data_IF_431930214961
#
_entry.id   IF_431930214961
#
_cell.length_a   1.000
_cell.length_b   1.000
_cell.length_c   1.000
_cell.angle_alpha   90.00
_cell.angle_beta   90.00
_cell.angle_gamma   90.00
#
_symmetry.space_group_name_H-M   'P 1'
#
loop_
_entity.id
_entity.type
_entity.pdbx_description
1 polymer ?
#
# COMPACT_ATOMS: atom_id res chain seq x y z
N UNK A 1 -62.19 0.76 -49.35
CA UNK A 1 -62.34 1.12 -48.20
C UNK A 1 -62.11 0.11 -47.19
N UNK A 2 -61.47 0.53 -45.95
CA UNK A 2 -61.14 -0.50 -44.80
C UNK A 2 -60.27 -1.52 -44.90
N UNK A 3 -58.87 -1.90 -44.77
CA UNK A 3 -58.30 -2.57 -43.66
C UNK A 3 -57.31 -1.94 -42.76
N UNK A 4 -57.74 -1.39 -41.45
CA UNK A 4 -58.06 -2.34 -40.46
C UNK A 4 -56.99 -2.50 -39.12
N UNK A 5 -56.76 -2.14 -38.75
CA UNK A 5 -55.20 -1.41 -37.41
C UNK A 5 -55.13 -2.70 -37.33
N UNK A 6 -53.63 -3.10 -37.43
CA UNK A 6 -52.39 -4.18 -37.22
C UNK A 6 -51.74 -3.82 -35.80
N UNK A 7 -52.34 -2.94 -34.80
CA UNK A 7 -51.30 -1.75 -33.72
C UNK A 7 -50.93 -2.44 -32.93
N UNK A 8 -52.25 -3.66 -32.50
CA UNK A 8 -52.15 -4.22 -30.79
C UNK A 8 -51.40 -5.26 -30.60
N UNK A 9 -50.66 -6.15 -32.10
CA UNK A 9 -50.05 -7.66 -31.67
C UNK A 9 -48.12 -7.38 -31.03
N UNK A 10 -47.91 -6.08 -31.42
CA UNK A 10 -46.58 -6.22 -31.98
C UNK A 10 -45.99 -4.78 -30.39
N UNK A 11 -47.27 -3.99 -29.29
CA UNK A 11 -47.04 -3.91 -28.13
C UNK A 11 -47.06 -4.72 -27.51
N UNK A 12 -47.86 -6.01 -27.39
CA UNK A 12 -48.20 -6.55 -26.59
C UNK A 12 -46.62 -7.55 -26.13
N UNK A 13 -46.29 -8.20 -27.26
CA UNK A 13 -45.03 -8.97 -27.36
C UNK A 13 -43.77 -8.09 -26.91
N UNK A 14 -43.64 -7.23 -27.00
CA UNK A 14 -42.40 -6.31 -26.59
C UNK A 14 -42.44 -6.07 -24.86
N UNK A 15 -43.48 -5.19 -24.73
CA UNK A 15 -44.23 -5.24 -23.26
C UNK A 15 -43.91 -6.40 -22.86
N UNK A 16 -44.59 -7.82 -22.56
CA UNK A 16 -44.19 -8.68 -22.58
C UNK A 16 -42.79 -9.04 -22.12
N UNK A 17 -41.99 -8.77 -23.12
CA UNK A 17 -40.43 -9.22 -23.30
C UNK A 17 -39.75 -8.40 -22.27
N UNK A 18 -40.40 -6.69 -21.69
CA UNK A 18 -39.88 -6.17 -20.66
C UNK A 18 -40.10 -6.88 -19.77
N UNK A 19 -41.10 -7.04 -19.42
CA UNK A 19 -42.13 -7.73 -18.14
C UNK A 19 -41.06 -8.98 -17.86
N UNK A 20 -41.03 -9.55 -18.94
CA UNK A 20 -40.31 -11.20 -18.00
C UNK A 20 -38.66 -10.85 -18.23
N UNK A 21 -38.02 -9.54 -19.03
CA UNK A 21 -36.83 -9.38 -18.21
C UNK A 21 -36.84 -8.77 -17.00
N UNK A 22 -37.60 -7.99 -16.70
CA UNK A 22 -37.51 -6.77 -15.06
C UNK A 22 -37.90 -8.35 -13.90
N UNK A 23 -38.86 -9.36 -14.80
CA UNK A 23 -39.04 -10.29 -13.57
C UNK A 23 -37.51 -11.16 -13.33
N UNK A 24 -37.30 -11.47 -14.61
CA UNK A 24 -35.63 -12.38 -14.11
C UNK A 24 -35.00 -11.22 -13.68
N UNK A 25 -34.94 -10.16 -13.14
CA UNK A 25 -34.08 -9.18 -13.00
C UNK A 25 -34.25 -9.17 -11.21
N UNK A 26 -35.43 -9.33 -11.23
CA UNK A 26 -35.43 -9.10 -9.60
C UNK A 26 -36.01 -10.84 -8.98
N UNK A 27 -35.67 -11.81 -9.71
CA UNK A 27 -35.94 -13.02 -9.09
C UNK A 27 -34.22 -13.50 -8.98
N UNK A 28 -33.81 -13.57 -7.98
CA UNK A 28 -32.29 -14.67 -7.46
C UNK A 28 -31.07 -14.44 -7.84
N UNK A 29 -30.54 -15.11 -7.16
CA UNK A 29 -28.74 -15.19 -6.90
C UNK A 29 -28.19 -15.44 -7.98
N UNK A 30 -28.60 -15.57 -9.58
CA UNK A 30 -27.43 -15.27 -10.76
C UNK A 30 -26.88 -14.72 -11.10
N UNK A 31 -25.88 -14.53 -11.28
CA UNK A 31 -24.99 -13.60 -11.76
C UNK A 31 -25.63 -12.55 -13.14
N UNK A 32 -25.83 -11.15 -12.72
CA UNK A 32 -26.04 -10.22 -13.68
C UNK A 32 -25.21 -10.38 -15.13
N UNK A 33 -24.15 -11.41 -15.20
CA UNK A 33 -23.43 -12.12 -16.17
C UNK A 33 -24.48 -12.93 -17.00
N UNK A 34 -24.58 -13.61 -16.38
CA UNK A 34 -25.07 -14.83 -16.49
C UNK A 34 -26.95 -14.47 -17.78
N UNK A 35 -27.55 -13.67 -16.60
CA UNK A 35 -28.99 -13.00 -17.25
C UNK A 35 -28.28 -12.05 -18.79
N UNK A 36 -27.60 -11.42 -18.80
CA UNK A 36 -27.10 -10.54 -19.95
C UNK A 36 -26.41 -11.58 -21.21
N UNK A 37 -26.28 -13.07 -20.47
CA UNK A 37 -25.70 -13.82 -21.73
C UNK A 37 -26.66 -14.55 -21.99
N UNK A 38 -27.63 -15.21 -21.38
CA UNK A 38 -29.12 -15.59 -22.00
C UNK A 38 -29.66 -14.46 -22.63
N UNK A 39 -30.04 -13.37 -22.16
CA UNK A 39 -30.75 -12.35 -22.98
C UNK A 39 -30.22 -11.96 -24.55
N UNK A 40 -28.60 -11.96 -24.50
CA UNK A 40 -27.93 -12.03 -25.78
C UNK A 40 -28.28 -12.83 -26.64
N UNK A 41 -28.35 -13.97 -26.09
CA UNK A 41 -28.41 -15.60 -26.57
C UNK A 41 -30.00 -15.41 -26.77
N UNK A 42 -30.93 -15.37 -26.50
CA UNK A 42 -32.21 -14.95 -26.79
C UNK A 42 -32.32 -14.15 -27.92
N UNK A 43 -31.77 -12.55 -27.58
CA UNK A 43 -31.90 -11.59 -28.90
C UNK A 43 -31.37 -11.52 -29.88
N UNK A 44 -29.58 -12.59 -29.79
CA UNK A 44 -29.06 -13.28 -31.04
C UNK A 44 -29.70 -14.54 -31.76
N UNK A 45 -30.44 -15.55 -30.92
CA UNK A 45 -31.55 -16.46 -31.29
C UNK A 45 -32.61 -16.05 -32.57
N UNK A 46 -33.48 -14.88 -31.64
CA UNK A 46 -34.91 -14.65 -32.07
C UNK A 46 -34.28 -13.54 -33.91
N UNK A 47 -32.76 -12.77 -33.34
CA UNK A 47 -32.75 -12.26 -34.72
C UNK A 47 -31.91 -13.51 -35.76
N UNK A 48 -31.60 -14.32 -35.55
CA UNK A 48 -31.42 -15.69 -36.13
C UNK A 48 -32.53 -16.33 -37.09
N UNK A 49 -33.59 -16.37 -36.33
CA UNK A 49 -34.98 -16.61 -36.26
C UNK A 49 -35.76 -15.81 -37.22
N UNK A 50 -35.21 -14.85 -38.10
CA UNK A 50 -36.15 -13.57 -38.16
C UNK A 50 -37.13 -13.68 -38.97
N UNK A 51 -36.89 -15.34 -39.79
CA UNK A 51 -38.08 -15.30 -40.40
C UNK A 51 -39.33 -15.35 -39.83
N UNK A 52 -39.27 -15.58 -38.50
CA UNK A 52 -40.95 -15.41 -37.87
C UNK A 52 -41.24 -14.22 -36.83
N UNK A 53 -40.32 -13.75 -36.85
CA UNK A 53 -40.82 -12.50 -36.08
C UNK A 53 -41.47 -11.09 -36.70
N UNK A 54 -40.50 -10.86 -38.33
CA UNK A 54 -40.97 -9.87 -39.52
C UNK A 54 -39.89 -8.67 -39.16
N UNK A 55 -38.69 -8.87 -38.81
CA UNK A 55 -37.74 -7.73 -38.31
C UNK A 55 -37.18 -7.75 -39.77
N UNK A 56 -36.91 -6.40 -40.49
CA UNK A 56 -36.19 -5.90 -41.49
C UNK A 56 -34.57 -6.54 -41.25
N UNK A 57 -33.42 -6.90 -42.57
CA UNK A 57 -32.23 -6.76 -41.84
C UNK A 57 -31.68 -5.49 -41.07
N UNK A 58 -32.57 -4.45 -41.44
CA UNK A 58 -32.07 -2.89 -40.74
C UNK A 58 -32.36 -3.09 -39.64
N UNK A 59 -33.06 -3.43 -39.18
CA UNK A 59 -33.81 -3.19 -37.61
C UNK A 59 -33.12 -4.58 -36.69
N UNK A 60 -32.67 -5.93 -37.73
CA UNK A 60 -31.86 -6.15 -36.99
C UNK A 60 -30.64 -6.23 -36.64
N UNK A 61 -29.77 -5.51 -37.56
CA UNK A 61 -28.53 -5.03 -37.33
C UNK A 61 -28.61 -3.10 -36.52
N UNK A 62 -29.47 -3.07 -36.27
CA UNK A 62 -29.62 -1.70 -34.97
C UNK A 62 -30.11 -2.07 -34.02
N UNK A 63 -30.73 -3.03 -34.05
CA UNK A 63 -30.93 -4.08 -32.00
C UNK A 63 -29.45 -4.87 -31.90
N UNK A 64 -28.49 -5.02 -32.80
CA UNK A 64 -27.37 -5.98 -32.26
C UNK A 64 -26.40 -4.52 -32.07
N UNK A 65 -26.35 -3.28 -32.48
CA UNK A 65 -25.67 -2.08 -32.00
C UNK A 65 -26.11 -1.46 -31.23
N UNK A 66 -27.51 -1.50 -30.73
CA UNK A 66 -28.10 -1.31 -29.55
C UNK A 66 -27.25 -1.91 -28.36
N UNK A 67 -27.54 -3.41 -28.48
CA UNK A 67 -26.86 -4.37 -27.43
C UNK A 67 -25.48 -3.75 -27.41
N UNK A 68 -24.53 -3.98 -28.74
CA UNK A 68 -23.22 -3.76 -28.08
C UNK A 68 -22.75 -2.30 -28.04
N UNK A 69 -23.40 -1.26 -27.92
CA UNK A 69 -23.15 0.00 -27.36
C UNK A 69 -23.65 -0.04 -26.12
N UNK A 70 -24.70 -0.60 -25.64
CA UNK A 70 -25.20 -0.93 -23.84
C UNK A 70 -24.13 -1.77 -23.28
N UNK A 71 -23.15 -2.37 -23.77
CA UNK A 71 -22.48 -3.30 -23.22
C UNK A 71 -20.72 -2.13 -23.43
N UNK A 72 -20.37 -1.81 -24.55
CA UNK A 72 -19.31 -1.51 -24.83
C UNK A 72 -18.54 -0.16 -24.86
N UNK A 73 -20.29 0.84 -24.19
CA UNK A 73 -19.80 2.56 -23.89
C UNK A 73 -20.31 1.84 -22.66
N UNK A 74 -20.06 1.39 -21.64
CA UNK A 74 -19.76 1.86 -20.01
C UNK A 74 -18.55 0.58 -19.91
N UNK A 75 -18.22 -0.02 -20.44
CA UNK A 75 -16.51 -0.68 -20.10
C UNK A 75 -15.67 0.16 -21.07
N UNK A 76 -15.77 0.82 -22.07
CA UNK A 76 -14.89 1.99 -22.91
C UNK A 76 -15.05 2.98 -21.85
N UNK A 77 -15.70 3.65 -20.84
CA UNK A 77 -16.07 4.70 -20.15
C UNK A 77 -15.12 4.06 -19.43
N UNK A 78 -15.39 3.08 -18.31
CA UNK A 78 -14.41 2.60 -17.24
C UNK A 78 -12.77 2.09 -17.36
N UNK A 79 -12.56 2.11 -18.63
CA UNK A 79 -11.15 1.95 -19.42
C UNK A 79 -10.93 3.08 -19.52
N UNK A 80 -11.06 4.06 -20.16
CA UNK A 80 -10.69 5.60 -20.09
C UNK A 80 -10.78 6.24 -19.09
N UNK A 81 -11.66 6.40 -18.36
CA UNK A 81 -11.90 6.58 -16.79
C UNK A 81 -10.80 6.19 -15.79
N UNK A 82 -10.56 5.07 -15.76
CA UNK A 82 -9.48 4.49 -15.47
C UNK A 82 -8.17 5.19 -15.87
N UNK A 83 -7.86 5.03 -17.20
CA UNK A 83 -6.72 5.35 -17.98
C UNK A 83 -6.19 6.81 -17.07
N UNK A 84 -7.09 7.63 -17.19
CA UNK A 84 -7.18 9.07 -17.13
C UNK A 84 -6.66 9.27 -15.41
N UNK A 85 -7.18 8.36 -14.77
CA UNK A 85 -7.00 8.44 -13.41
C UNK A 85 -5.58 8.15 -12.66
N UNK A 86 -4.92 6.89 -13.91
CA UNK A 86 -3.90 6.27 -13.55
C UNK A 86 -2.93 7.29 -13.13
N UNK A 87 -2.26 6.10 -12.13
CA UNK A 87 -0.57 7.17 -11.99
C UNK A 87 0.40 7.08 -13.35
N UNK A 88 0.90 7.89 -13.71
CA UNK A 88 1.44 7.57 -14.73
C UNK A 88 2.45 6.40 -14.81
N UNK A 89 3.63 6.56 -14.30
CA UNK A 89 4.72 5.79 -14.04
C UNK A 89 4.01 3.99 -13.77
N UNK A 90 3.05 3.80 -12.68
CA UNK A 90 2.43 2.75 -13.11
C UNK A 90 2.40 1.81 -13.86
N UNK A 91 2.58 2.99 -15.28
CA UNK A 91 1.92 2.35 -16.94
C UNK A 91 3.51 2.57 -17.76
N UNK A 92 3.97 3.25 -17.53
CA UNK A 92 5.48 3.89 -18.30
C UNK A 92 6.77 3.03 -17.58
N UNK A 93 6.74 2.52 -16.73
CA UNK A 93 7.81 2.35 -15.47
C UNK A 93 8.79 1.17 -16.31
N UNK A 94 7.68 -0.27 -16.82
CA UNK A 94 8.15 -1.40 -16.77
C UNK A 94 8.94 -1.21 -18.49
N UNK A 95 8.09 0.19 -19.17
CA UNK A 95 8.91 -0.22 -20.77
C UNK A 95 10.26 0.99 -20.52
N UNK A 96 9.73 2.06 -19.43
CA UNK A 96 11.23 2.79 -19.29
C UNK A 96 12.54 1.65 -18.53
N UNK A 97 12.47 1.07 -17.73
CA UNK A 97 13.47 0.45 -17.51
C UNK A 97 13.87 -1.01 -18.06
N UNK A 98 13.63 -0.78 -19.21
CA UNK A 98 14.06 -2.03 -19.92
C UNK A 98 15.11 -0.83 -21.40
N UNK A 99 14.77 0.18 -21.16
CA UNK A 99 14.98 1.10 -22.24
C UNK A 99 16.33 2.22 -22.24
N UNK A 100 16.36 2.84 -20.41
CA UNK A 100 16.87 2.83 -20.05
C UNK A 100 18.22 2.78 -19.39
N UNK A 101 19.19 3.24 -20.48
CA UNK A 101 20.74 2.44 -20.06
C UNK A 101 20.77 2.57 -19.02
N UNK A 102 22.09 2.32 -18.30
CA UNK A 102 22.80 2.46 -17.45
C UNK A 102 23.99 3.67 -17.31
N UNK A 103 23.19 4.85 -17.32
CA UNK A 103 24.14 6.01 -17.01
C UNK A 103 25.09 6.03 -15.61
N UNK A 104 26.06 6.41 -16.25
CA UNK A 104 27.29 6.48 -15.00
C UNK A 104 28.38 7.70 -15.81
N UNK A 105 28.91 8.17 -15.02
CA UNK A 105 29.72 9.43 -14.93
C UNK A 105 31.11 9.07 -14.89
N UNK A 106 31.71 9.34 -15.84
CA UNK A 106 33.10 8.56 -15.83
C UNK A 106 33.93 9.38 -14.66
N UNK A 107 35.00 8.94 -14.04
CA UNK A 107 35.86 9.39 -13.20
C UNK A 107 36.33 11.20 -13.91
N UNK A 108 36.49 11.15 -15.09
CA UNK A 108 37.44 12.34 -15.83
C UNK A 108 35.90 13.45 -16.19
N UNK A 109 34.97 12.81 -16.01
CA UNK A 109 33.75 14.31 -16.58
C UNK A 109 32.91 14.37 -14.92
N UNK A 110 33.49 13.31 -13.51
CA UNK A 110 32.79 13.36 -12.86
C UNK A 110 32.80 15.19 -11.86
N UNK A 111 33.84 15.48 -11.73
CA UNK A 111 34.18 16.81 -11.18
C UNK A 111 34.05 18.01 -11.56
N UNK A 112 33.79 17.97 -13.13
CA UNK A 112 33.09 18.82 -14.21
C UNK A 112 32.21 19.03 -15.37
N UNK A 113 30.84 17.80 -14.93
CA UNK A 113 29.89 17.18 -15.31
C UNK A 113 28.89 18.41 -15.69
N UNK A 114 28.79 19.67 -15.12
CA UNK A 114 28.27 20.81 -15.02
C UNK A 114 29.01 21.71 -16.23
N UNK A 115 29.72 22.04 -16.72
CA UNK A 115 30.97 22.31 -17.75
C UNK A 115 31.85 23.81 -16.85
N UNK A 116 31.96 23.26 -15.62
CA UNK A 116 32.70 24.18 -14.73
C UNK A 116 34.54 24.22 -14.59
N UNK A 117 35.47 25.05 -14.64
CA UNK A 117 36.35 25.36 -15.05
C UNK A 117 37.24 24.52 -14.51
N UNK A 118 38.67 24.15 -14.60
CA UNK A 118 39.51 23.30 -14.60
C UNK A 118 39.86 23.35 -12.71
N UNK A 119 39.78 24.52 -12.37
CA UNK A 119 40.22 25.01 -11.29
C UNK A 119 39.38 24.90 -9.93
N UNK A 120 38.63 24.53 -10.65
CA UNK A 120 37.00 24.23 -9.70
C UNK A 120 36.73 22.61 -9.74
N UNK A 121 37.03 22.10 -10.84
CA UNK A 121 36.77 20.41 -10.91
C UNK A 121 38.25 19.86 -9.63
N UNK A 122 39.16 20.44 -10.11
CA UNK A 122 40.39 20.51 -9.15
C UNK A 122 39.99 20.56 -7.67
N UNK A 123 39.02 21.43 -6.92
CA UNK A 123 38.91 21.78 -5.91
C UNK A 123 37.69 21.23 -5.35
N UNK A 124 37.54 20.49 -6.59
CA UNK A 124 35.87 19.51 -5.63
C UNK A 124 36.77 18.09 -5.62
N UNK A 125 37.41 17.81 -6.59
CA UNK A 125 37.69 16.62 -6.57
C UNK A 125 39.09 16.01 -5.38
N UNK A 126 39.94 17.54 -5.01
CA UNK A 126 40.64 17.47 -3.87
C UNK A 126 39.66 17.45 -2.21
N UNK A 127 38.44 18.27 -2.52
CA UNK A 127 37.87 17.68 -1.57
C UNK A 127 36.99 16.82 -0.97
N UNK A 128 36.68 16.06 -1.94
CA UNK A 128 36.48 14.54 -2.16
C UNK A 128 37.40 13.91 -1.73
N UNK A 129 38.81 13.91 -2.33
CA UNK A 129 39.71 13.07 -1.32
C UNK A 129 40.07 13.36 -0.07
N UNK A 130 40.00 14.60 0.42
CA UNK A 130 39.94 15.16 1.72
C UNK A 130 39.31 14.50 2.45
N UNK A 131 37.89 14.05 2.20
CA UNK A 131 36.93 13.62 2.64
C UNK A 131 36.96 12.10 3.00
N UNK A 132 37.35 11.17 1.80
CA UNK A 132 37.64 10.33 1.87
C UNK A 132 38.70 9.50 2.48
N UNK A 133 39.73 10.60 2.81
CA UNK A 133 40.60 10.03 3.82
C UNK A 133 40.88 10.40 5.00
N UNK A 134 39.74 11.09 5.44
CA UNK A 134 39.00 11.39 6.43
C UNK A 134 37.72 10.66 7.21
N UNK A 135 37.06 9.97 6.10
CA UNK A 135 36.41 9.10 6.53
C UNK A 135 37.29 7.74 6.76
N UNK A 136 37.93 7.07 5.85
CA UNK A 136 39.02 6.08 6.03
C UNK A 136 39.48 6.11 7.19
N UNK A 137 40.27 7.34 7.76
CA UNK A 137 40.80 7.17 9.16
C UNK A 137 39.77 7.23 10.39
N UNK A 138 38.46 7.75 10.09
CA UNK A 138 37.61 7.91 11.48
C UNK A 138 36.75 6.69 11.31
N UNK A 139 36.97 5.58 10.68
CA UNK A 139 35.73 4.61 10.59
C UNK A 139 36.36 3.48 9.65
N UNK A 140 37.61 3.14 10.20
CA UNK A 140 38.50 2.16 10.43
C UNK A 140 37.66 0.38 10.52
N UNK A 141 37.58 -0.10 11.35
CA UNK A 141 36.76 -0.86 11.54
C UNK A 141 35.20 -1.13 10.99
N UNK A 142 34.91 -0.14 11.17
CA UNK A 142 33.15 0.02 10.17
C UNK A 142 32.96 -0.73 8.46
N UNK A 143 34.73 -0.04 8.30
CA UNK A 143 35.00 -0.62 6.87
C UNK A 143 35.05 -1.48 6.81
N UNK A 144 35.97 -2.61 7.34
CA UNK A 144 36.49 -3.74 7.34
C UNK A 144 35.26 -4.31 7.75
N UNK A 145 34.37 -4.07 8.50
CA UNK A 145 33.37 -5.21 8.91
C UNK A 145 32.11 -4.97 7.63
N UNK A 146 31.84 -3.45 7.06
CA UNK A 146 30.96 -3.50 5.85
C UNK A 146 31.82 -3.72 4.35
N UNK A 147 33.07 -4.64 4.19
CA UNK A 147 33.61 -4.98 2.90
C UNK A 147 32.61 -6.68 3.18
N UNK A 148 33.42 -6.83 4.35
CA UNK A 148 33.53 -8.35 5.14
C UNK A 148 31.63 -9.03 4.40
N UNK A 149 30.76 -8.15 5.05
CA UNK A 149 29.47 -8.21 4.59
C UNK A 149 29.24 -8.31 3.31
N UNK A 150 29.46 -7.52 2.87
CA UNK A 150 29.23 -7.02 1.37
C UNK A 150 29.44 -8.56 0.32
N UNK A 151 30.53 -9.07 0.51
CA UNK A 151 30.90 -10.50 0.52
C UNK A 151 29.68 -11.65 0.34
N UNK A 152 29.00 -11.62 1.31
CA UNK A 152 27.97 -12.50 2.11
C UNK A 152 26.56 -11.74 2.00
N UNK A 153 26.17 -10.48 1.84
CA UNK A 153 24.75 -10.03 1.89
C UNK A 153 24.51 -9.47 1.25
N UNK A 154 24.01 -10.26 0.04
CA UNK A 154 23.15 -8.99 -1.10
C UNK A 154 22.40 -7.80 -0.79
N UNK A 155 21.79 -7.76 0.06
CA UNK A 155 20.71 -6.31 0.48
C UNK A 155 21.81 -4.95 0.91
N UNK A 156 22.76 -5.83 1.48
CA UNK A 156 24.44 -4.60 1.82
C UNK A 156 24.86 -4.05 0.66
N UNK A 157 25.21 -4.89 -0.85
CA UNK A 157 25.95 -4.47 -1.46
C UNK A 157 24.75 -3.47 -2.10
N UNK A 158 23.65 -4.34 -2.44
CA UNK A 158 22.34 -3.04 -3.26
C UNK A 158 22.76 -1.80 -2.81
N UNK A 159 22.25 -1.76 -1.03
CA UNK A 159 22.45 -0.22 -0.72
C UNK A 159 23.38 0.70 -0.75
N UNK A 160 24.65 -0.04 -0.59
CA UNK A 160 25.83 0.51 -0.34
C UNK A 160 25.48 0.72 -2.12
N UNK A 161 25.24 0.40 -3.26
CA UNK A 161 25.28 0.95 -4.62
C UNK A 161 23.83 1.74 -5.09
N UNK A 162 23.24 2.01 -3.83
CA UNK A 162 21.98 3.30 -4.39
C UNK A 162 22.16 4.41 -4.13
N UNK A 163 23.75 5.00 -4.05
CA UNK A 163 23.59 6.49 -3.68
C UNK A 163 23.56 6.89 -5.58
N UNK A 164 22.96 7.73 -5.80
CA UNK A 164 22.73 8.94 -7.02
C UNK A 164 23.13 7.79 -7.89
N UNK A 165 22.16 7.32 -8.66
CA UNK A 165 22.90 6.39 -10.10
C UNK A 165 23.69 6.48 -11.10
N UNK A 166 23.57 7.67 -11.42
CA UNK A 166 24.67 8.67 -12.37
C UNK A 166 26.27 8.72 -11.80
N UNK A 167 26.15 8.80 -10.86
CA UNK A 167 27.63 9.09 -9.44
C UNK A 167 28.02 7.81 -9.00
N UNK A 168 27.08 7.13 -8.55
CA UNK A 168 27.30 5.74 -7.95
C UNK A 168 28.70 5.42 -7.88
N UNK A 169 29.24 5.01 -9.08
CA UNK A 169 30.28 4.47 -10.17
C UNK A 169 31.90 5.10 -9.46
N UNK A 170 31.59 6.60 -9.37
CA UNK A 170 32.25 6.92 -8.51
C UNK A 170 32.62 7.56 -6.90
N UNK A 171 31.66 7.61 -6.52
CA UNK A 171 31.37 8.01 -5.63
C UNK A 171 31.96 6.69 -4.61
N UNK A 172 31.34 5.56 -4.79
CA UNK A 172 31.73 4.20 -3.86
C UNK A 172 32.96 4.22 -3.71
N UNK A 173 33.93 4.62 -5.08
CA UNK A 173 35.61 4.46 -4.42
C UNK A 173 36.32 5.19 -3.75
N UNK A 174 35.56 6.51 -3.36
CA UNK A 174 35.52 7.37 -2.11
C UNK A 174 34.93 7.25 -1.26
N UNK A 175 33.78 6.90 -0.62
CA UNK A 175 32.70 7.11 0.70
C UNK A 175 32.11 5.80 0.32
N UNK A 176 32.11 4.63 1.09
CA UNK A 176 31.64 3.59 1.62
C UNK A 176 30.36 4.33 2.92
N UNK A 177 29.25 4.03 2.14
CA UNK A 177 28.02 5.24 3.48
C UNK A 177 27.59 3.94 4.29
N UNK A 178 28.09 2.37 4.01
CA UNK A 178 28.23 1.30 4.88
C UNK A 178 28.32 1.59 6.75
N UNK A 179 27.54 1.56 7.59
CA UNK A 179 27.69 1.66 8.92
C UNK A 179 27.91 0.60 9.77
N UNK A 180 28.34 0.62 10.78
CA UNK A 180 28.81 -0.60 11.55
C UNK A 180 28.17 -0.16 12.67
N UNK A 181 27.40 -0.09 13.60
CA UNK A 181 26.49 0.03 14.76
C UNK A 181 26.65 -0.90 15.98
N UNK A 182 27.62 -0.49 16.75
CA UNK A 182 27.68 -1.19 17.82
C UNK A 182 26.23 -1.00 19.12
N UNK A 183 26.11 -0.12 19.07
CA UNK A 183 25.18 0.42 20.37
C UNK A 183 24.51 1.31 19.98
N UNK A 184 23.08 1.93 21.33
CA UNK A 184 22.61 3.03 21.11
C UNK A 184 22.98 3.57 22.63
N UNK A 185 23.41 5.21 22.60
CA UNK A 185 23.17 5.71 23.78
C UNK A 185 22.16 6.74 23.79
N UNK A 186 21.25 7.12 24.61
CA UNK A 186 20.35 8.33 24.57
C UNK A 186 19.46 8.17 22.83
N UNK A 187 20.20 9.24 22.50
CA UNK A 187 19.67 9.86 21.20
C UNK A 187 20.51 9.29 20.22
N UNK A 188 22.10 8.63 20.65
CA UNK A 188 22.99 8.35 19.88
C UNK A 188 23.05 7.49 19.15
N UNK A 189 23.67 6.86 18.05
CA UNK A 189 24.13 5.03 17.97
C UNK A 189 25.46 5.39 18.07
N UNK A 190 26.29 4.56 18.56
CA UNK A 190 27.63 4.37 18.32
C UNK A 190 28.12 3.28 17.82
N UNK A 191 29.07 3.37 16.66
CA UNK A 191 29.69 2.90 15.86
C UNK A 191 30.67 2.40 16.38
N UNK A 192 31.17 0.86 15.29
CA UNK A 192 32.24 -0.69 15.82
C UNK A 192 33.81 0.65 16.44
N UNK A 193 33.83 1.84 15.70
CA UNK A 193 35.04 2.61 16.05
C UNK A 193 34.90 3.61 16.97
N UNK A 194 33.54 3.68 17.94
CA UNK A 194 33.25 4.21 18.85
C UNK A 194 32.97 5.68 18.38
N UNK A 195 32.67 5.85 17.30
CA UNK A 195 32.20 7.47 17.14
C UNK A 195 30.79 7.41 17.15
N UNK A 196 30.33 8.24 18.13
CA UNK A 196 28.90 8.74 18.19
C UNK A 196 28.10 10.21 17.38
N UNK A 197 27.04 9.24 16.99
CA UNK A 197 26.08 10.29 16.06
C UNK A 197 24.47 10.43 16.44
N UNK A 198 24.13 11.61 16.68
CA UNK A 198 22.80 11.74 16.42
C UNK A 198 21.92 10.93 15.55
N UNK A 199 21.17 10.25 15.93
CA UNK A 199 19.99 9.56 15.09
C UNK A 199 18.85 9.78 14.51
N UNK A 200 18.83 10.81 13.71
CA UNK A 200 17.96 11.53 12.78
C UNK A 200 16.84 10.39 12.07
N UNK A 201 17.19 9.53 11.56
CA UNK A 201 16.60 8.01 10.98
C UNK A 201 15.84 7.74 11.82
N UNK A 202 15.84 7.32 13.07
CA UNK A 202 14.75 6.68 14.21
C UNK A 202 14.41 5.52 13.63
N UNK A 203 15.47 4.72 13.50
CA UNK A 203 15.38 3.64 12.75
C UNK A 203 14.58 2.93 11.73
N UNK A 204 14.61 3.98 10.69
CA UNK A 204 13.31 3.91 9.58
C UNK A 204 11.67 4.14 10.24
N UNK A 205 11.75 5.25 11.46
CA UNK A 205 10.76 5.65 11.99
C UNK A 205 10.21 4.25 12.94
N UNK A 206 10.76 3.37 13.48
CA UNK A 206 10.55 2.69 14.45
C UNK A 206 10.75 3.57 16.07
N UNK A 207 11.78 4.03 15.84
CA UNK A 207 11.92 4.89 17.36
C UNK A 207 11.00 6.06 17.64
N UNK A 208 10.26 6.18 17.88
CA UNK A 208 9.24 7.50 18.76
C UNK A 208 9.66 7.85 19.88
N UNK A 209 10.32 7.23 20.87
CA UNK A 209 10.56 7.90 21.77
C UNK A 209 11.82 7.65 22.32
N UNK A 210 12.56 7.61 21.82
CA UNK A 210 14.34 7.58 22.45
C UNK A 210 14.22 5.76 22.20
N UNK A 211 16.14 5.40 22.08
CA UNK A 211 16.48 3.99 22.30
C UNK A 211 16.40 3.77 24.03
N UNK A 212 16.90 4.30 24.84
CA UNK A 212 16.40 3.82 26.00
C UNK A 212 14.79 3.53 26.67
N UNK A 213 14.00 4.35 26.04
CA UNK A 213 12.28 3.85 26.68
C UNK A 213 12.41 2.08 25.66
N UNK A 214 12.75 2.08 24.39
CA UNK A 214 12.81 0.80 23.40
C UNK A 214 13.22 -0.23 24.06
N UNK A 215 14.63 0.32 24.96
CA UNK A 215 15.47 -1.18 25.64
C UNK A 215 14.40 -1.34 26.71
N UNK A 216 14.04 -0.14 27.40
CA UNK A 216 12.81 -0.69 28.84
C UNK A 216 11.76 -1.35 28.27
N UNK A 217 10.99 -1.68 27.36
CA UNK A 217 10.15 -2.10 26.81
C UNK A 217 10.14 -3.59 26.37
N UNK A 218 11.87 -3.99 25.88
CA UNK A 218 11.98 -5.24 25.69
C UNK A 218 12.30 -6.26 27.02
N UNK A 219 12.85 -4.64 27.55
CA UNK A 219 13.66 -5.67 29.01
C UNK A 219 12.74 -6.12 29.68
N UNK A 220 11.27 -5.29 29.89
CA UNK A 220 10.06 -5.84 30.30
C UNK A 220 9.77 -6.96 29.65
N UNK A 221 9.39 -6.87 28.69
CA UNK A 221 8.69 -7.99 27.95
C UNK A 221 9.51 -8.80 28.06
N UNK A 222 10.90 -8.97 27.96
CA UNK A 222 11.78 -10.37 28.25
C UNK A 222 11.53 -10.93 29.54
N UNK A 223 12.05 -10.06 30.94
CA UNK A 223 11.45 -10.36 31.92
C UNK A 223 9.94 -10.45 32.24
N UNK A 224 8.79 -10.52 31.69
CA UNK A 224 7.33 -11.28 31.33
C UNK A 224 7.29 -12.42 31.03
N UNK A 225 8.06 -12.45 29.95
CA UNK A 225 7.67 -13.82 29.32
C UNK A 225 8.48 -14.86 29.80
N UNK A 226 9.94 -14.57 30.00
CA UNK A 226 11.37 -15.60 30.11
C UNK A 226 10.88 -16.71 30.95
N UNK A 227 10.56 -16.74 31.83
CA UNK A 227 10.07 -17.97 32.79
C UNK A 227 8.84 -18.57 31.97
N UNK A 228 7.89 -18.37 31.17
CA UNK A 228 7.29 -18.89 30.30
C UNK A 228 7.12 -19.33 28.88
N UNK A 229 8.59 -18.78 28.50
CA UNK A 229 8.99 -19.91 27.15
C UNK A 229 8.08 -19.62 25.99
N UNK A 230 9.09 -20.26 24.90
CA UNK A 230 8.21 -19.84 23.67
C UNK A 230 6.98 -21.31 23.38
N UNK A 231 5.75 -21.02 23.26
CA UNK A 231 4.65 -21.54 23.05
C UNK A 231 4.08 -21.31 21.90
N UNK A 232 4.72 -21.53 20.16
CA UNK A 232 4.16 -20.75 19.17
C UNK A 232 2.59 -21.61 19.11
N UNK A 233 1.74 -20.91 18.33
CA UNK A 233 0.40 -21.42 17.91
C UNK A 233 -0.46 -21.48 18.96
N UNK A 234 0.25 -21.32 20.14
CA UNK A 234 -0.84 -20.99 21.49
C UNK A 234 -0.98 -19.43 22.09
N UNK A 235 -1.79 -18.70 23.03
CA UNK A 235 -1.55 -17.53 22.91
C UNK A 235 -2.31 -17.49 24.51
N UNK A 236 -1.07 -16.91 25.13
CA UNK A 236 -1.02 -16.23 26.75
C UNK A 236 -2.74 -14.74 27.06
N UNK A 237 -2.48 -14.37 28.07
CA UNK A 237 -3.43 -13.82 28.96
C UNK A 237 -2.65 -11.98 28.09
N UNK A 238 -1.73 -12.39 28.17
CA UNK A 238 -0.77 -10.79 27.41
C UNK A 238 -1.27 -10.75 26.15
N UNK A 239 -1.85 -11.44 25.39
CA UNK A 239 -2.21 -10.92 23.73
C UNK A 239 -3.62 -10.67 24.24
N UNK A 240 -4.10 -11.52 24.99
CA UNK A 240 -6.00 -10.95 25.20
C UNK A 240 -5.66 -9.21 26.10
N UNK A 241 -5.07 -8.77 26.60
CA UNK A 241 -4.65 -7.11 27.07
C UNK A 241 -4.26 -6.35 25.74
N UNK A 242 -3.16 -6.87 25.13
CA UNK A 242 -3.19 -6.31 23.98
C UNK A 242 -4.06 -5.78 23.12
N UNK A 243 -5.06 -7.15 22.25
CA UNK A 243 -6.28 -7.17 21.85
C UNK A 243 -7.37 -5.86 22.93
N UNK A 244 -7.74 -5.70 23.98
CA UNK A 244 -8.26 -5.00 24.47
C UNK A 244 -7.46 -3.51 24.24
N UNK A 245 -6.45 -3.08 24.66
CA UNK A 245 -5.92 -1.81 24.06
C UNK A 245 -5.99 -1.29 22.39
N UNK A 246 -5.59 -2.06 21.59
CA UNK A 246 -6.18 -2.32 20.40
C UNK A 246 -7.14 -2.03 19.76
N UNK A 247 -8.23 -2.39 20.65
CA UNK A 247 -9.62 -2.05 20.17
C UNK A 247 -9.94 -0.78 20.66
N UNK A 248 -9.52 -0.15 21.59
CA UNK A 248 -9.73 1.06 22.10
C UNK A 248 -9.07 1.90 21.43
N UNK A 249 -7.75 1.94 20.93
CA UNK A 249 -7.16 2.62 20.28
C UNK A 249 -7.95 2.87 18.50
N UNK A 250 -7.94 1.67 18.06
CA UNK A 250 -8.58 1.63 16.59
C UNK A 250 -10.30 1.76 16.30
N UNK A 251 -10.68 1.73 17.28
CA UNK A 251 -12.19 1.78 17.45
C UNK A 251 -12.80 0.56 17.00
N UNK A 252 -12.39 -0.59 16.85
CA UNK A 252 -12.39 -1.71 16.37
C UNK A 252 -12.61 -2.71 16.89
N UNK A 253 -13.64 -4.10 16.67
CA UNK A 253 -13.61 -5.25 17.21
C UNK A 253 -12.76 -6.42 17.01
N UNK A 254 -12.16 -6.69 15.87
CA UNK A 254 -11.43 -7.80 16.02
C UNK A 254 -9.39 -7.22 15.71
N UNK A 255 -8.61 -8.08 16.04
CA UNK A 255 -7.10 -7.74 15.86
C UNK A 255 -6.84 -9.27 15.14
N UNK A 256 -5.70 -9.01 14.83
CA UNK A 256 -4.85 -10.01 13.66
C UNK A 256 -3.41 -9.93 14.26
N UNK A 257 -2.28 -10.64 14.36
CA UNK A 257 -0.97 -10.43 14.56
C UNK A 257 -0.23 -11.40 13.35
N UNK A 258 0.46 -10.55 12.90
CA UNK A 258 1.82 -11.02 12.34
C UNK A 258 2.92 -10.44 12.48
N UNK A 259 3.79 -10.92 11.28
CA UNK A 259 5.58 -10.52 11.68
C UNK A 259 6.24 -9.36 11.19
N UNK A 260 5.15 -8.75 9.82
CA UNK A 260 5.17 -7.42 9.38
C UNK A 260 4.39 -6.41 9.05
N UNK A 261 4.72 -5.26 8.98
CA UNK A 261 3.52 -4.40 8.22
C UNK A 261 3.44 -5.16 6.89
N UNK A 262 4.53 -5.32 6.29
CA UNK A 262 3.99 -5.94 4.73
C UNK A 262 2.36 -7.08 4.69
N UNK A 263 2.76 -8.43 5.52
CA UNK A 263 2.29 -9.22 6.04
C UNK A 263 0.40 -8.53 6.33
N UNK A 264 0.85 -7.66 7.04
CA UNK A 264 -0.02 -6.88 7.88
C UNK A 264 -1.23 -6.63 6.85
N UNK A 265 -0.64 -5.98 5.97
CA UNK A 265 -0.94 -5.06 4.49
C UNK A 265 -1.86 -6.37 3.60
N UNK A 266 -1.18 -7.34 3.27
CA UNK A 266 -1.74 -8.56 2.67
C UNK A 266 -2.56 -9.10 3.36
N UNK A 267 -2.48 -9.40 5.01
CA UNK A 267 -4.19 -10.14 5.30
C UNK A 267 -5.26 -8.88 4.97
N UNK A 268 -4.94 -7.60 5.35
CA UNK A 268 -6.26 -6.71 5.16
C UNK A 268 -6.17 -6.85 3.93
N UNK A 269 -5.80 -6.57 2.72
CA UNK A 269 -6.56 -7.04 1.58
C UNK A 269 -6.75 -8.44 1.45
N UNK A 270 -6.74 -9.15 1.75
CA UNK A 270 -6.72 -10.97 1.49
C UNK A 270 -8.18 -10.44 2.11
N UNK A 271 -8.35 -10.08 3.29
CA UNK A 271 -9.93 -10.38 4.11
C UNK A 271 -10.93 -9.28 3.63
N UNK A 272 -10.42 -8.22 2.91
CA UNK A 272 -11.21 -7.58 2.18
C UNK A 272 -11.58 -7.88 1.44
N UNK A 273 -11.14 -8.90 0.21
CA UNK A 273 -11.72 -9.23 -0.85
C UNK A 273 -12.52 -10.74 -1.19
N UNK A 274 -11.72 -11.37 0.62
CA UNK A 274 -12.73 -12.66 0.85
C UNK A 274 -13.85 -12.02 1.29
N UNK A 275 -14.47 -11.51 2.27
CA UNK A 275 -15.53 -10.39 2.82
C UNK A 275 -16.21 -9.85 1.60
N UNK A 276 -15.37 -9.31 0.96
CA UNK A 276 -16.67 -8.59 -0.36
C UNK A 276 -16.84 -9.26 -1.19
N UNK A 277 -15.73 -10.19 -2.04
CA UNK A 277 -15.72 -11.38 -3.07
C UNK A 277 -15.54 -10.06 -4.22
N UNK A 278 -14.77 -8.85 -4.03
CA UNK A 278 -14.71 -8.24 -5.03
C UNK A 278 -12.68 -8.16 -5.65
N UNK A 279 -12.47 -8.65 -6.75
CA UNK A 279 -11.40 -8.81 -7.00
C UNK A 279 -10.14 -7.56 -6.93
N UNK A 280 -10.82 -6.59 -7.09
CA UNK A 280 -9.64 -5.51 -7.39
C UNK A 280 -9.14 -4.66 -6.09
N UNK A 281 -8.30 -4.23 -5.78
CA UNK A 281 -7.62 -3.00 -4.81
C UNK A 281 -7.58 -1.55 -5.65
N UNK A 282 -7.61 -0.49 -4.41
CA UNK A 282 -7.01 0.75 -5.25
C UNK A 282 -5.63 1.16 -4.07
N UNK A 283 -4.65 1.54 -4.94
CA UNK A 283 -3.83 1.99 -4.16
C UNK A 283 -3.36 3.54 -4.65
N UNK A 284 -2.47 4.94 -4.28
CA UNK A 284 -2.28 5.33 -4.80
C UNK A 284 -0.81 5.77 -5.26
N UNK A 285 -0.69 7.17 -5.95
CA UNK A 285 0.58 7.11 -6.60
C UNK A 285 1.93 7.19 -5.90
N UNK A 286 2.82 6.75 -5.41
CA UNK A 286 3.89 6.84 -4.59
C UNK A 286 3.77 6.81 -3.25
N UNK A 287 3.01 5.64 -2.98
CA UNK A 287 2.54 4.73 -1.31
C UNK A 287 3.38 3.70 -1.29
N UNK A 288 3.82 3.24 -0.12
CA UNK A 288 4.71 2.65 0.02
C UNK A 288 3.87 1.42 0.96
N UNK A 289 3.31 0.47 0.49
CA UNK A 289 2.48 -0.62 1.39
C UNK A 289 3.10 -2.02 1.51
N UNK A 290 4.68 -1.40 1.88
CA UNK A 290 5.17 -3.63 1.82
C UNK A 290 6.35 -3.21 0.52
N UNK A 291 6.82 -4.41 0.36
CA UNK A 291 7.58 -5.26 -0.72
C UNK A 291 6.87 -6.37 -1.33
N UNK A 292 5.13 -6.41 -1.08
CA UNK A 292 4.60 -7.56 -1.84
C UNK A 292 4.42 -7.37 -2.87
N UNK A 293 4.66 -8.49 -4.44
CA UNK A 293 4.14 -7.75 -5.75
C UNK A 293 2.91 -7.48 -5.77
N UNK A 294 1.91 -7.60 -5.02
CA UNK A 294 0.61 -6.84 -5.42
C UNK A 294 0.51 -5.24 -5.16
N UNK A 295 1.66 -4.58 -3.98
CA UNK A 295 1.37 -3.43 -3.58
C UNK A 295 2.85 -2.34 -4.09
N UNK A 296 3.41 -2.55 -5.01
CA UNK A 296 4.43 -2.11 -6.08
C UNK A 296 4.43 -2.23 -7.63
N UNK A 297 3.98 -0.72 -7.72
CA UNK A 297 3.54 -0.74 -9.11
C UNK A 297 4.70 -0.37 -10.40
N UNK A 298 5.46 0.07 -9.50
CA UNK A 298 6.57 0.35 -9.90
C UNK A 298 8.10 -0.19 -9.32
N UNK A 299 9.22 0.32 -9.63
CA UNK A 299 10.61 -0.14 -9.40
C UNK A 299 10.35 -1.54 -8.21
N UNK A 300 11.31 -2.83 -8.83
CA UNK A 300 11.30 -3.42 -8.13
C UNK A 300 10.22 -4.67 -8.14
N UNK A 301 9.46 -4.62 -8.69
CA UNK A 301 8.64 -5.73 -9.60
C UNK A 301 8.45 -6.35 -10.71
N UNK A 302 8.72 -7.22 -11.04
CA UNK A 302 8.72 -7.96 -12.23
C UNK A 302 7.62 -8.64 -12.71
N UNK A 303 6.13 -8.73 -11.86
CA UNK A 303 4.90 -9.21 -12.06
C UNK A 303 4.05 -7.61 -12.33
N UNK A 304 3.41 -7.56 -13.01
CA UNK A 304 2.31 -6.78 -13.09
C UNK A 304 1.14 -7.03 -12.86
N UNK A 305 0.64 -6.42 -11.48
CA UNK A 305 -0.58 -6.52 -10.56
C UNK A 305 -1.59 -6.16 -11.43
N UNK A 306 -2.47 -7.05 -12.20
CA UNK A 306 -3.54 -6.61 -12.97
C UNK A 306 -4.93 -6.70 -11.66
N UNK A 307 -4.71 -6.81 -10.39
CA UNK A 307 -5.31 -7.01 -9.64
C UNK A 307 -5.68 -5.35 -8.39
N UNK A 308 -4.58 -4.74 -8.87
CA UNK A 308 -4.78 -3.77 -8.13
C UNK A 308 -4.07 -2.28 -9.01
N UNK A 309 -4.95 -1.20 -9.01
CA UNK A 309 -5.38 -0.01 -9.70
C UNK A 309 -4.33 0.83 -8.54
N UNK A 310 -3.60 1.52 -9.54
CA UNK A 310 -2.75 2.53 -8.64
C UNK A 310 -3.07 3.85 -9.04
N UNK A 311 -3.79 4.61 -8.50
CA UNK A 311 -4.68 5.75 -9.50
C UNK A 311 -3.62 7.12 -8.64
N UNK A 312 -3.95 8.28 -8.84
CA UNK A 312 -3.48 9.34 -8.40
C UNK A 312 -4.00 10.09 -6.92
N UNK A 313 -3.08 10.12 -6.02
CA UNK A 313 -3.61 10.71 -5.15
C UNK A 313 -4.10 11.83 -5.31
N UNK A 314 -5.22 12.21 -4.63
CA UNK A 314 -5.51 14.07 -4.20
C UNK A 314 -6.38 14.22 -5.71
N UNK A 315 -6.96 13.53 -6.90
CA UNK A 315 -6.99 13.40 -7.96
C UNK A 315 -8.94 12.97 -8.01
N UNK A 316 -9.80 14.49 -8.49
CA UNK A 316 -11.49 13.80 -8.16
C UNK A 316 -11.86 12.63 -9.76
N UNK A 317 -10.64 12.58 -10.53
CA UNK A 317 -11.01 11.49 -11.56
C UNK A 317 -10.81 10.24 -10.79
N UNK A 318 -9.94 9.97 -9.68
CA UNK A 318 -9.84 8.56 -8.87
C UNK A 318 -11.11 8.34 -8.39
N UNK A 319 -11.26 9.20 -7.75
CA UNK A 319 -13.16 9.10 -7.03
C UNK A 319 -13.78 8.62 -7.74
N UNK A 320 -13.75 9.24 -8.98
CA UNK A 320 -15.25 8.65 -10.25
C UNK A 320 -14.75 7.16 -10.68
N UNK A 321 -13.37 6.67 -10.57
CA UNK A 321 -13.23 5.48 -10.75
C UNK A 321 -13.91 4.33 -9.61
N UNK A 322 -13.23 4.68 -8.45
CA UNK A 322 -13.63 4.56 -7.50
C UNK A 322 -15.56 4.35 -7.62
N UNK A 323 -15.75 4.99 -7.90
CA UNK A 323 -17.17 4.90 -8.35
C UNK A 323 -17.83 4.12 -8.75
N UNK A 324 -17.38 4.18 -10.24
CA UNK A 324 -17.57 3.59 -11.48
C UNK A 324 -17.37 2.30 -11.55
N UNK A 325 -16.40 1.73 -10.53
CA UNK A 325 -15.69 0.74 -10.60
C UNK A 325 -15.91 -0.04 -9.22
N UNK A 326 -17.30 -0.07 -8.15
CA UNK A 326 -17.61 -0.54 -7.14
C UNK A 326 -17.79 -1.81 -7.27
N UNK A 327 -18.38 -2.13 -7.66
CA UNK A 327 -18.60 -3.53 -8.18
C UNK A 327 -17.73 -4.58 -7.91
N UNK A 328 -16.51 -3.86 -8.50
CA UNK A 328 -15.21 -4.63 -8.88
C UNK A 328 -14.26 -4.42 -7.85
N UNK A 329 -14.17 -3.52 -7.12
CA UNK A 329 -12.97 -3.11 -5.97
C UNK A 329 -13.43 -3.49 -4.36
N UNK A 330 -12.61 -4.63 -3.92
CA UNK A 330 -12.87 -4.99 -2.34
C UNK A 330 -12.59 -3.76 -1.72
N UNK A 331 -11.47 -3.01 -1.93
CA UNK A 331 -10.54 -2.11 -1.16
C UNK A 331 -9.97 -0.89 -1.77
N UNK A 332 -9.90 0.11 -0.90
CA UNK A 332 -9.35 1.45 -1.05
C UNK A 332 -8.01 1.48 -0.38
N UNK A 333 -6.87 1.43 -0.30
CA UNK A 333 -5.53 1.43 0.36
C UNK A 333 -5.15 2.61 0.28
N UNK A 334 -5.11 3.38 1.42
CA UNK A 334 -4.03 4.86 1.59
C UNK A 334 -3.17 4.99 3.19
N UNK A 335 -2.16 5.32 2.28
CA UNK A 335 -1.00 5.72 3.74
C UNK A 335 -0.92 7.24 3.83
N UNK A 336 -1.36 7.89 4.79
CA UNK A 336 -1.31 8.75 5.16
C UNK A 336 -0.14 9.90 5.27
N UNK A 337 1.35 9.23 4.73
CA UNK A 337 2.58 9.37 5.04
C UNK A 337 2.51 10.42 3.67
N UNK A 338 2.03 9.70 2.69
CA UNK A 338 1.84 10.10 1.04
C UNK A 338 1.44 11.95 1.07
N UNK A 339 0.81 12.54 2.16
CA UNK A 339 0.78 13.76 2.25
C UNK A 339 1.46 14.70 2.12
N UNK A 340 3.16 14.36 2.41
CA UNK A 340 4.46 13.95 2.33
C UNK A 340 5.28 14.73 0.96
N UNK A 341 4.60 13.46 0.05
CA UNK A 341 5.10 12.80 -1.36
C UNK A 341 3.72 12.68 -2.08
N UNK A 342 3.42 13.88 -2.61
CA UNK A 342 2.05 13.35 -3.06
C UNK A 342 2.26 12.99 -4.27
N UNK A 343 2.08 12.00 -5.11
CA UNK A 343 1.87 11.63 -6.14
C UNK A 343 3.96 11.16 -7.10
N UNK A 344 4.31 11.06 -5.78
CA UNK A 344 5.77 10.79 -5.69
C UNK A 344 6.53 9.35 -5.24
N UNK A 345 7.37 8.69 -5.10
CA UNK A 345 8.21 8.23 -4.08
C UNK A 345 8.26 8.80 -2.95
N UNK A 346 8.25 7.89 -1.40
CA UNK A 346 8.47 8.05 -0.42
C UNK A 346 10.12 8.96 -0.62
N UNK A 347 10.10 9.57 0.49
CA UNK A 347 11.73 10.59 0.12
C UNK A 347 12.76 9.41 0.53
N UNK A 348 13.75 9.36 -0.01
CA UNK A 348 14.55 8.57 -0.59
C UNK A 348 15.70 9.02 -0.63
N UNK A 349 17.44 8.65 -0.95
CA UNK A 349 18.20 9.32 -0.85
C UNK A 349 18.26 10.03 -2.79
N UNK A 350 17.62 9.22 -3.69
CA UNK A 350 17.06 10.20 -4.67
C UNK A 350 16.79 11.66 -4.98
N UNK A 351 16.00 11.79 -3.83
CA UNK A 351 14.91 12.94 -3.79
C UNK A 351 15.95 13.84 -3.49
N UNK A 352 17.21 13.57 -2.94
CA UNK A 352 18.42 15.20 -2.45
C UNK A 352 19.21 15.50 -3.91
N UNK A 353 18.87 14.40 -4.85
CA UNK A 353 19.60 15.27 -6.41
C UNK A 353 18.41 16.14 -7.11
N UNK A 354 17.37 16.52 -6.25
CA UNK A 354 16.17 17.98 -6.78
C UNK A 354 16.55 19.02 -5.53
N UNK A 355 16.70 19.83 -6.62
CA UNK A 355 16.07 21.00 -5.20
C UNK A 355 14.78 21.49 -4.97
N UNK A 356 14.00 20.35 -5.13
CA UNK A 356 12.46 20.18 -4.89
C UNK A 356 11.79 19.92 -3.76
N UNK A 357 12.54 20.31 -2.53
CA UNK A 357 12.33 20.18 -1.31
C UNK A 357 11.22 20.75 -1.02
N UNK A 358 9.84 19.81 -0.63
CA UNK A 358 9.06 20.28 0.13
C UNK A 358 9.04 20.19 1.61
N UNK A 359 8.46 20.87 2.57
CA UNK A 359 8.93 20.76 3.80
C UNK A 359 7.03 20.99 4.36
N UNK A 360 6.31 19.60 5.11
CA UNK A 360 5.48 19.74 5.43
C UNK A 360 4.14 19.16 4.59
N UNK A 361 2.66 19.10 4.78
CA UNK A 361 1.73 18.33 4.39
C UNK A 361 1.10 19.10 3.70
N UNK A 362 0.86 18.19 2.26
CA UNK A 362 0.33 19.02 1.34
C UNK A 362 -1.43 19.51 1.83
N UNK A 363 -1.42 20.75 1.23
CA UNK A 363 -2.90 21.44 1.98
C UNK A 363 -3.59 20.97 1.43
N UNK A 364 -4.97 20.72 2.33
CA UNK A 364 -6.22 19.75 1.92
C UNK A 364 -6.15 18.21 1.93
N UNK A 365 -5.12 17.93 2.31
CA UNK A 365 -5.02 16.30 2.68
C UNK A 365 -6.10 15.99 3.72
N UNK A 366 -6.66 16.26 4.61
CA UNK A 366 -7.78 15.81 5.73
C UNK A 366 -8.79 16.08 4.82
N UNK A 367 -8.89 17.21 4.06
CA UNK A 367 -10.61 17.53 3.47
C UNK A 367 -10.60 16.35 2.38
N UNK A 368 -9.61 15.81 1.91
CA UNK A 368 -9.52 14.90 0.84
C UNK A 368 -9.82 12.92 1.63
N UNK A 369 -8.91 12.96 3.13
CA UNK A 369 -9.45 11.71 3.32
C UNK A 369 -10.70 11.79 3.50
N UNK A 370 -11.47 12.69 4.21
CA UNK A 370 -12.52 12.86 4.02
C UNK A 370 -13.55 12.74 2.93
N UNK A 371 -13.30 12.65 2.13
CA UNK A 371 -13.99 12.56 0.69
C UNK A 371 -13.88 11.40 0.33
N UNK A 372 -12.31 10.77 0.76
CA UNK A 372 -12.42 9.35 0.02
C UNK A 372 -13.13 8.45 0.88
N UNK A 373 -13.29 8.65 2.16
CA UNK A 373 -13.95 8.08 3.00
C UNK A 373 -15.45 7.80 2.88
N UNK A 374 -15.99 8.93 2.74
CA UNK A 374 -17.30 9.25 2.20
C UNK A 374 -17.36 8.52 1.04
N UNK A 375 -16.90 8.61 -0.30
CA UNK A 375 -17.45 7.85 -1.85
C UNK A 375 -16.76 6.21 -1.41
N UNK A 376 -16.09 5.99 -0.56
CA UNK A 376 -16.09 4.39 0.02
C UNK A 376 -16.78 4.02 0.76
N UNK A 377 -17.74 4.93 1.72
CA UNK A 377 -18.84 4.61 2.39
C UNK A 377 -20.51 4.16 1.14
N UNK A 378 -20.10 5.18 0.67
CA UNK A 378 -21.18 5.30 -0.15
C UNK A 378 -21.34 4.14 -1.41
N UNK A 379 -20.14 3.72 -1.83
CA UNK A 379 -19.92 2.66 -2.80
C UNK A 379 -19.99 0.96 -1.61
N UNK A 380 -19.63 1.24 -0.76
CA UNK A 380 -19.62 -0.35 -0.42
C UNK A 380 -18.07 -0.94 -0.39
N UNK A 381 -17.35 0.15 -0.53
CA UNK A 381 -15.41 -0.22 -0.44
C UNK A 381 -14.66 -0.12 0.41
N UNK A 382 -14.36 -1.20 0.82
CA UNK A 382 -13.26 -0.79 2.10
C UNK A 382 -12.54 -0.48 1.93
N UNK A 383 -12.74 1.14 2.89
CA UNK A 383 -11.12 1.56 3.39
C UNK A 383 -10.26 1.41 3.75
N UNK A 384 -9.16 1.17 4.00
CA UNK A 384 -8.05 0.53 4.60
C UNK A 384 -7.21 1.67 4.69
N UNK A 385 -6.79 2.18 5.88
CA UNK A 385 -5.93 2.93 6.51
C UNK A 385 -4.34 1.81 6.57
N UNK A 386 -3.65 1.99 5.76
CA UNK A 386 -1.71 1.68 6.22
C UNK A 386 -0.96 2.26 7.07
N UNK A 387 -1.50 2.37 8.12
CA UNK A 387 -0.74 3.33 9.59
C UNK A 387 0.15 2.43 10.00
N UNK A 388 1.51 1.53 8.92
CA UNK A 388 2.55 0.75 9.77
C UNK A 388 3.40 2.22 9.90
N UNK A 389 3.28 3.52 9.60
CA UNK A 389 4.32 4.70 9.68
C UNK A 389 3.98 5.46 10.41
N UNK A 390 2.59 5.39 10.29
CA UNK A 390 1.75 6.64 10.98
C UNK A 390 0.73 6.77 12.51
N UNK A 391 0.69 5.61 12.16
CA UNK A 391 0.44 4.65 13.73
C UNK A 391 1.32 5.25 14.97
N UNK A 392 0.59 6.07 15.73
CA UNK A 392 1.30 6.23 17.06
C UNK A 392 2.35 7.10 16.93
N UNK A 393 2.43 7.73 15.83
CA UNK A 393 3.59 8.81 15.30
C UNK A 393 2.88 9.93 15.26
N UNK A 394 1.72 10.25 14.76
CA UNK A 394 0.94 11.67 14.15
C UNK A 394 0.13 11.93 15.58
N UNK A 395 -0.95 10.79 16.04
CA UNK A 395 -1.59 10.54 17.22
C UNK A 395 -1.47 9.40 18.01
N UNK A 396 -1.91 9.19 19.43
CA UNK A 396 -2.27 7.80 20.15
C UNK A 396 -2.93 7.09 19.35
N UNK A 397 -3.92 7.41 18.47
CA UNK A 397 -4.82 6.70 17.47
C UNK A 397 -4.14 6.56 16.44
N UNK A 398 -3.19 6.94 16.10
CA UNK A 398 -2.74 7.30 14.04
C UNK A 398 -2.92 8.69 13.82
N UNK A 399 -3.13 8.21 12.29
CA UNK A 399 -3.76 8.95 11.33
C UNK A 399 -5.49 9.39 11.30
N UNK A 400 -5.67 8.40 11.70
CA UNK A 400 -7.35 8.34 12.31
C UNK A 400 -7.80 9.59 12.88
N UNK A 401 -6.95 9.30 14.13
CA UNK A 401 -7.35 10.48 15.27
C UNK A 401 -6.55 11.76 14.51
N UNK A 402 -5.54 12.01 13.90
CA UNK A 402 -4.78 12.71 13.91
C UNK A 402 -5.98 13.63 12.60
N UNK A 403 -6.49 13.17 11.56
CA UNK A 403 -7.19 13.60 10.57
C UNK A 403 -8.56 13.29 10.65
N UNK A 404 -9.41 12.56 11.70
CA UNK A 404 -10.58 12.56 12.22
C UNK A 404 -11.81 11.57 11.11
N UNK A 405 -10.45 10.79 10.76
CA UNK A 405 -11.21 9.50 9.75
C UNK A 405 -10.90 8.42 9.93
N UNK A 406 -12.32 7.74 10.12
CA UNK A 406 -12.26 6.11 10.47
C UNK A 406 -12.25 5.19 9.37
N UNK A 407 -11.29 4.14 9.43
CA UNK A 407 -10.96 3.50 8.81
C UNK A 407 -11.76 2.55 8.60
N UNK A 408 -12.49 1.35 7.38
CA UNK A 408 -12.81 0.20 7.94
C UNK A 408 -11.88 -0.72 8.34
N UNK A 409 -10.31 -1.05 8.18
CA UNK A 409 -9.36 -1.88 8.55
C UNK A 409 -7.99 -0.76 8.38
N UNK A 410 -7.26 -1.12 9.48
CA UNK A 410 -6.30 -0.28 9.90
C UNK A 410 -5.30 -1.36 9.87
N UNK A 411 -4.01 -1.25 8.93
CA UNK A 411 -3.04 -2.66 9.28
C UNK A 411 -1.74 -1.55 10.19
N UNK A 412 -0.91 -1.79 11.15
CA UNK A 412 -0.28 -1.04 12.08
C UNK A 412 0.81 -2.00 12.07
N UNK A 413 2.28 -1.61 12.39
CA UNK A 413 3.73 -2.12 12.68
C UNK A 413 4.34 -1.42 12.98
N UNK A 414 5.81 -1.94 12.48
CA UNK A 414 7.24 -0.81 13.47
C UNK A 414 6.99 -0.14 14.73
N UNK A 415 6.52 1.11 15.21
CA UNK A 415 6.65 1.66 16.51
C UNK A 415 6.02 0.47 17.65
N UNK A 416 4.95 -0.15 16.96
CA UNK A 416 4.10 -1.09 17.90
C UNK A 416 4.64 -2.36 18.83
N UNK A 417 5.73 -2.98 17.91
CA UNK A 417 5.94 -3.48 18.53
C UNK A 417 6.88 -3.63 19.58
N UNK A 418 7.29 -2.17 19.78
CA UNK A 418 8.39 -1.90 21.47
C UNK A 418 9.60 -2.35 20.45
N UNK A 419 10.20 -2.46 19.77
CA UNK A 419 11.88 -2.62 18.98
C UNK A 419 11.54 -4.02 18.52
N UNK A 420 10.59 -4.95 18.39
CA UNK A 420 10.36 -5.79 17.94
C UNK A 420 9.87 -6.22 16.97
N UNK A 421 10.02 -7.23 15.69
CA UNK A 421 8.95 -7.47 14.45
C UNK A 421 7.60 -7.47 14.74
N UNK A 422 6.75 -6.82 14.00
CA UNK A 422 5.40 -7.12 14.70
C UNK A 422 4.34 -6.57 12.91
N UNK A 423 3.36 -7.33 12.49
CA UNK A 423 2.40 -6.21 11.88
C UNK A 423 1.14 -6.38 13.02
N UNK A 424 -0.20 -5.67 12.55
CA UNK A 424 -1.09 -5.98 13.21
C UNK A 424 -2.54 -5.69 11.98
N UNK A 425 -3.87 -5.87 12.05
CA UNK A 425 -4.55 -5.85 11.54
C UNK A 425 -5.71 -5.56 12.49
N UNK A 426 -6.11 -4.34 12.36
CA UNK A 426 -7.65 -3.91 13.11
C UNK A 426 -8.82 -4.03 11.89
N UNK A 427 -10.48 -4.67 12.50
CA UNK A 427 -11.51 -4.12 11.39
C UNK A 427 -12.62 -4.80 12.40
N UNK A 428 -13.91 -4.16 11.66
CA UNK A 428 -14.74 -5.49 12.42
C UNK A 428 -14.96 -6.78 12.17
N UNK A 429 -16.20 -7.63 13.05
CA UNK A 429 -15.87 -8.80 12.54
C UNK A 429 -16.12 -9.16 11.44
N UNK A 430 -16.59 -8.69 10.68
CA UNK A 430 -18.04 -9.52 9.53
C UNK A 430 -16.37 -8.95 8.98
N UNK A 431 -15.53 -8.06 8.62
CA UNK A 431 -14.89 -8.11 7.44
C UNK A 431 -13.13 -8.76 7.93
N UNK A 432 -13.13 -9.43 9.03
CA UNK A 432 -12.26 -10.11 9.53
C UNK A 432 -12.69 -11.08 9.61
N UNK A 433 -13.50 -12.06 9.35
CA UNK A 433 -13.45 -13.09 9.17
C UNK A 433 -12.82 -13.95 8.39
N UNK A 434 -12.21 -15.52 8.67
CA UNK A 434 -11.52 -16.09 7.38
C UNK A 434 -11.94 -17.05 6.94
N UNK A 435 -13.31 -17.47 7.51
CA UNK A 435 -13.72 -18.85 6.85
C UNK A 435 -15.65 -18.36 6.95
N UNK A 436 -16.11 -18.84 5.52
CA UNK A 436 -17.40 -18.88 5.22
C UNK A 436 -18.06 -19.55 6.18
N UNK A 437 -18.84 -19.07 7.27
CA UNK A 437 -19.85 -19.87 7.69
C UNK A 437 -20.19 -21.35 7.27
N UNK A 438 -21.37 -20.88 6.34
CA UNK A 438 -22.21 -21.08 5.10
C UNK A 438 -20.95 -22.58 4.71
N UNK A 439 -20.24 -22.25 4.01
CA UNK A 439 -19.32 -22.87 2.83
C UNK A 439 -18.06 -23.45 3.70
N UNK A 440 -18.01 -24.75 3.90
CA UNK A 440 -16.80 -25.37 4.27
C UNK A 440 -15.16 -25.39 4.05
N UNK A 441 -15.41 -25.02 2.56
CA UNK A 441 -14.01 -24.89 1.80
C UNK A 441 -13.56 -23.54 1.60
N UNK A 442 -14.77 -22.47 2.01
CA UNK A 442 -13.84 -21.12 1.39
C UNK A 442 -13.65 -20.68 2.58
N UNK A 443 -12.27 -20.30 2.32
CA UNK A 443 -11.11 -20.27 3.55
C UNK A 443 -10.70 -19.50 2.95
N UNK A 444 -9.83 -18.12 4.04
CA UNK A 444 -8.81 -17.16 3.97
C UNK A 444 -7.89 -17.40 4.45
N UNK A 445 -7.02 -18.29 3.84
CA UNK A 445 -5.81 -19.18 4.46
C UNK A 445 -4.50 -18.12 4.73
N UNK A 446 -4.49 -17.99 5.79
CA UNK A 446 -3.64 -17.03 6.51
C UNK A 446 -2.40 -17.62 7.78
N UNK A 447 -1.51 -17.64 7.42
CA UNK A 447 -0.48 -18.97 8.92
C UNK A 447 0.33 -18.21 9.25
N UNK A 448 1.15 -17.81 10.61
CA UNK A 448 1.99 -17.68 10.66
C UNK A 448 2.79 -17.78 11.90
N UNK A 449 4.07 -18.77 12.05
CA UNK A 449 4.42 -19.68 12.70
C UNK A 449 5.04 -18.87 14.16
N UNK A 450 5.30 -17.40 13.91
CA UNK A 450 5.15 -16.41 15.05
C UNK A 450 4.36 -15.61 15.19
N UNK A 451 3.10 -15.89 14.84
CA UNK A 451 2.49 -14.88 15.15
C UNK A 451 1.60 -14.75 16.18
N UNK A 452 2.01 -13.87 17.10
CA UNK A 452 1.70 -14.23 18.73
C UNK A 452 2.93 -14.58 19.47
N UNK A 453 3.81 -14.46 19.41
CA UNK A 453 5.36 -14.79 19.59
C UNK A 453 5.34 -14.39 21.23
N UNK A 454 5.35 -14.90 21.83
CA UNK A 454 5.23 -14.17 23.55
C UNK A 454 6.05 -13.07 24.28
N UNK A 455 7.41 -13.47 23.82
CA UNK A 455 7.95 -11.91 23.87
C UNK A 455 8.16 -10.60 22.81
N UNK A 456 7.26 -10.83 21.50
CA UNK A 456 6.92 -10.07 21.03
C UNK A 456 5.41 -8.80 21.50
N UNK A 457 5.01 -10.08 22.39
CA UNK A 457 3.75 -9.73 22.52
C UNK A 457 3.76 -9.01 24.03
N UNK A 458 4.30 -9.12 24.70
CA UNK A 458 5.11 -9.15 26.11
C UNK A 458 5.90 -7.31 25.51
N UNK A 459 6.66 -7.47 25.34
CA UNK A 459 7.17 -6.13 24.70
C UNK A 459 6.05 -4.80 23.89
N UNK A 460 5.33 -5.33 23.08
CA UNK A 460 4.04 -4.80 22.26
C UNK A 460 3.27 -4.04 23.70
N UNK A 461 2.97 -5.50 24.91
CA UNK A 461 2.43 -4.82 25.88
C UNK A 461 3.04 -3.41 26.52
N UNK A 462 3.96 -3.52 27.07
CA UNK A 462 4.85 -2.80 27.62
C UNK A 462 4.62 -0.72 26.78
N UNK A 463 5.18 -1.27 25.50
CA UNK A 463 5.15 -0.16 24.34
C UNK A 463 3.66 0.64 25.08
N UNK A 464 2.28 -0.37 24.92
CA UNK A 464 0.85 -0.32 24.84
C UNK A 464 0.57 0.91 25.90
N UNK A 465 1.36 0.17 27.30
CA UNK A 465 0.86 0.54 28.78
C UNK A 465 1.46 2.04 28.98
N UNK A 466 2.94 1.95 28.02
CA UNK A 466 3.51 3.37 27.92
C UNK A 466 2.73 4.76 27.28
N UNK A 467 2.28 4.28 26.00
CA UNK A 467 1.18 5.14 25.34
C UNK A 467 -0.14 5.37 25.75
N UNK A 468 -0.78 5.05 26.85
CA UNK A 468 -1.27 5.20 27.36
C UNK A 468 -1.38 5.70 28.63
N UNK A 469 0.14 6.24 29.25
CA UNK A 469 0.16 7.17 30.31
C UNK A 469 -0.27 8.34 30.33
N UNK A 470 -1.35 9.12 30.82
CA UNK A 470 -1.69 10.42 30.89
C UNK A 470 -0.39 11.51 30.52
N UNK A 471 1.00 11.06 31.08
CA UNK A 471 2.29 12.05 30.59
C UNK A 471 2.10 11.97 28.55
N UNK A 472 2.30 10.66 28.44
CA UNK A 472 2.75 9.93 26.89
C UNK A 472 1.22 10.96 26.18
N UNK A 473 -0.12 10.55 26.44
CA UNK A 473 -1.13 11.01 25.78
C UNK A 473 -0.45 12.61 25.68
N UNK A 474 -0.33 13.52 26.24
CA UNK A 474 -0.36 14.76 26.24
C UNK A 474 1.12 15.42 25.74
N UNK A 475 2.07 14.39 24.98
CA UNK A 475 3.16 15.03 24.11
C UNK A 475 2.67 14.92 22.87
N UNK A 476 1.49 14.51 22.93
CA UNK A 476 0.78 14.91 21.06
C UNK A 476 -0.23 15.81 20.96
N UNK A 477 -0.39 16.70 22.00
CA UNK A 477 -0.94 17.73 21.74
C UNK A 477 0.40 19.15 21.22
#
# INVERSE_FOLDING_TARGET
AMAGFGMEAHTGFFIKSIVVLLILMTVGDVSRRCYCWAATGMLLWSVLTSSWVGLSQDDTIAAIAVVVALRAVPFLYKRILTLAATYPLALTFRFASKILPKYTISEENFFDCDGCGPEIAARRKKALQDLSDKWKAKYPKCREFSNDLKKMISDLRFTSARCFPAFNGVVQNYLDPSMALDRTEGVDVVDFDGNSSMDISGSYGVNVCGYETYKEFIETGWASAKKQGLFLGSLDKTVLDNIAMLREISGHEEVSFHMSGTEAVMCAVRVARFNTHKPLCVTFGGAYHGWWDGMQPVAGNERLPDDVLCLKDMNELSLKVIEARKGEIAAVLINALQCFHLNQSPPSDPVLTSNNRKVGPTPGYKEWLHKLREVCTRCGVVLIFDEVYTGFRLHPRGAQGAYDVKADIISYGKTLGGGLPIGVVCGPKNLMARADASKAARINYVIGTFAGHPFVMATMNAFLKWLKKPETVASYK
#
